data_IF_634527512933
#
_entry.id   IF_634527512933
#
_cell.length_a   1.000
_cell.length_b   1.000
_cell.length_c   1.000
_cell.angle_alpha   90.00
_cell.angle_beta   90.00
_cell.angle_gamma   90.00
#
_symmetry.space_group_name_H-M   'P 1'
#
loop_
_entity.id
_entity.type
_entity.pdbx_description
1 polymer ?
#
# COMPACT_ATOMS: atom_id res chain seq x y z
N UNK A 1 -14.87 17.81 -11.39
CA UNK A 1 -14.66 17.08 -10.54
C UNK A 1 -13.70 16.14 -10.87
N UNK A 2 -12.76 16.06 -9.82
CA UNK A 2 -11.67 15.47 -10.17
C UNK A 2 -11.15 14.68 -8.60
N UNK A 3 -11.31 13.52 -8.77
CA UNK A 3 -10.92 12.69 -7.90
C UNK A 3 -9.53 11.93 -7.93
N UNK A 4 -8.85 12.48 -7.10
CA UNK A 4 -7.29 11.81 -6.89
C UNK A 4 -6.97 10.99 -6.39
N UNK A 5 -5.85 10.00 -7.17
CA UNK A 5 -6.04 8.63 -6.61
C UNK A 5 -4.79 8.74 -5.82
N UNK A 6 -4.43 8.14 -4.60
CA UNK A 6 -2.96 7.83 -3.43
C UNK A 6 -2.28 7.21 -4.31
N UNK A 7 -1.08 7.32 -4.52
CA UNK A 7 -0.18 6.37 -5.02
C UNK A 7 0.58 6.40 -3.80
N UNK A 8 0.93 5.08 -3.02
CA UNK A 8 1.75 4.85 -2.41
C UNK A 8 2.46 3.77 -2.41
N UNK A 9 4.30 4.22 -2.82
CA UNK A 9 5.11 3.29 -3.06
C UNK A 9 5.97 2.76 -2.26
N UNK A 10 6.53 1.49 -2.07
CA UNK A 10 7.08 1.40 -0.93
C UNK A 10 8.32 1.23 -1.06
N UNK A 11 9.20 1.94 -1.02
CA UNK A 11 10.78 2.02 -0.87
C UNK A 11 11.11 3.18 -0.08
N UNK A 12 12.38 2.26 0.78
CA UNK A 12 13.72 3.17 1.05
C UNK A 12 14.93 2.58 0.90
N UNK A 13 15.86 2.82 0.48
CA UNK A 13 17.44 2.24 0.26
C UNK A 13 18.00 2.58 -1.10
N UNK A 14 18.64 3.91 -1.03
CA UNK A 14 19.58 4.17 -1.90
C UNK A 14 20.68 3.16 -2.17
N UNK A 15 21.17 2.69 -2.96
CA UNK A 15 21.73 2.34 -3.70
C UNK A 15 21.78 1.91 -5.43
N UNK A 16 22.12 2.64 -6.15
CA UNK A 16 22.59 2.56 -7.51
C UNK A 16 21.66 2.17 -8.58
N UNK A 17 21.34 3.02 -9.79
CA UNK A 17 20.42 3.26 -11.03
C UNK A 17 21.18 1.92 -11.60
N UNK A 18 20.47 0.91 -12.12
CA UNK A 18 19.59 0.40 -12.77
C UNK A 18 19.01 -0.67 -13.17
N UNK A 19 17.32 -0.63 -12.22
CA UNK A 19 16.45 -1.91 -12.30
C UNK A 19 15.19 -0.78 -12.00
N UNK A 20 14.26 -1.45 -13.33
CA UNK A 20 12.86 -0.81 -13.31
C UNK A 20 12.23 -0.91 -11.46
N UNK A 21 12.10 -0.36 -11.12
CA UNK A 21 11.39 -0.21 -9.62
C UNK A 21 10.07 -1.36 -9.86
N UNK A 22 10.38 -2.59 -9.64
CA UNK A 22 9.86 -3.41 -10.02
C UNK A 22 8.83 -3.82 -8.63
N UNK A 23 7.66 -2.86 -8.81
CA UNK A 23 6.27 -2.63 -8.06
C UNK A 23 5.24 -4.18 -8.03
N UNK A 24 6.22 -5.30 -7.53
CA UNK A 24 5.72 -6.33 -7.88
C UNK A 24 4.49 -6.19 -6.74
N UNK A 25 4.41 -5.44 -6.32
CA UNK A 25 3.14 -5.34 -5.11
C UNK A 25 2.69 -4.29 -4.46
N UNK A 26 1.07 -3.56 -4.49
CA UNK A 26 0.82 -2.46 -4.08
C UNK A 26 -0.53 -2.81 -3.72
N UNK A 27 -0.83 -1.15 -3.13
CA UNK A 27 -2.59 -0.95 -2.53
C UNK A 27 -2.61 0.30 -3.73
N UNK A 28 -3.64 0.86 -3.98
CA UNK A 28 -4.21 2.28 -4.64
C UNK A 28 -5.65 2.56 -3.69
N UNK A 29 -4.97 3.67 -3.11
CA UNK A 29 -6.91 4.69 -2.11
C UNK A 29 -7.27 5.15 -3.26
N UNK A 30 -8.72 5.09 -3.01
CA UNK A 30 -9.74 6.07 -3.97
C UNK A 30 -9.88 6.98 -2.82
N UNK A 31 -9.95 7.92 -3.03
CA UNK A 31 -9.91 8.92 -1.89
C UNK A 31 -11.76 9.92 -2.37
N UNK A 32 -12.56 9.73 -1.70
CA UNK A 32 -13.95 10.86 -1.97
C UNK A 32 -14.08 12.01 -1.32
N UNK A 33 -14.94 12.76 -2.17
CA UNK A 33 -14.06 14.31 -1.64
C UNK A 33 -14.40 14.52 0.29
N UNK A 34 -15.31 13.85 0.73
CA UNK A 34 -14.97 13.72 2.31
C UNK A 34 -13.37 13.44 3.09
N UNK A 35 -12.62 12.86 2.01
CA UNK A 35 -11.25 12.29 2.36
C UNK A 35 -11.72 10.86 3.59
N UNK A 36 -12.79 10.20 3.10
CA UNK A 36 -13.02 9.13 2.87
C UNK A 36 -12.35 8.18 1.74
N UNK A 37 -12.34 6.45 2.40
CA UNK A 37 -11.95 5.50 1.36
C UNK A 37 -13.28 5.39 0.75
N UNK A 38 -13.49 5.65 -0.46
CA UNK A 38 -14.33 4.79 -1.35
C UNK A 38 -14.09 3.44 -2.48
N UNK A 39 -12.60 3.09 -1.78
CA UNK A 39 -12.62 2.18 -3.20
C UNK A 39 -10.79 1.81 -2.66
N UNK A 40 -10.59 0.17 -2.73
CA UNK A 40 -9.13 0.31 -3.32
C UNK A 40 -8.38 -1.05 -3.95
N UNK A 41 -7.84 -0.70 -4.41
CA UNK A 41 -6.67 -1.83 -5.51
C UNK A 41 -5.83 -2.10 -5.14
N UNK A 42 -6.21 -3.78 -5.11
CA UNK A 42 -4.89 -4.60 -4.83
C UNK A 42 -4.04 -5.00 -5.33
N UNK A 43 -2.46 -4.96 -5.86
CA UNK A 43 -2.07 -5.11 -7.10
C UNK A 43 -1.31 -6.31 -6.24
N UNK A 44 -1.24 -7.64 -6.63
CA UNK A 44 -0.42 -8.91 -6.13
C UNK A 44 -0.62 -9.19 -4.79
N UNK A 45 -1.43 -8.56 -4.12
CA UNK A 45 -2.06 -8.59 -2.60
C UNK A 45 -2.92 -9.89 -2.69
N UNK A 46 -2.96 -11.03 -1.94
CA UNK A 46 -4.07 -11.91 -1.63
C UNK A 46 -4.38 -11.97 -0.38
N UNK A 47 -4.86 -12.82 -0.03
CA UNK A 47 -5.53 -13.03 1.24
C UNK A 47 -6.36 -11.49 2.29
N UNK A 48 -5.70 -11.93 3.48
CA UNK A 48 -6.80 -10.95 3.96
C UNK A 48 -6.67 -9.52 3.97
N UNK A 49 -5.68 -9.07 2.83
CA UNK A 49 -5.97 -7.51 2.10
C UNK A 49 -6.85 -7.12 1.67
N UNK A 50 -8.43 -8.30 0.66
CA UNK A 50 -9.45 -8.10 0.81
C UNK A 50 -10.26 -7.42 2.23
N UNK A 51 -10.22 -8.38 3.05
CA UNK A 51 -10.65 -8.21 4.34
C UNK A 51 -10.68 -6.70 5.09
N UNK A 52 -8.84 -6.42 4.78
CA UNK A 52 -9.00 -4.99 5.82
C UNK A 52 -9.63 -3.97 4.63
N UNK A 53 -9.76 -4.41 3.19
CA UNK A 53 -9.97 -3.27 2.21
C UNK A 53 -11.46 -3.05 2.64
N UNK A 54 -11.97 -4.07 2.68
CA UNK A 54 -13.80 -3.98 2.42
C UNK A 54 -13.98 -3.31 4.00
N UNK A 55 -13.03 -3.83 5.22
CA UNK A 55 -13.61 -2.99 6.62
C UNK A 55 -13.42 -1.36 6.71
N UNK A 56 -11.97 -1.16 5.90
CA UNK A 56 -12.01 0.36 5.96
C UNK A 56 -12.81 0.84 5.18
N UNK A 57 -13.64 0.56 3.67
CA UNK A 57 -14.93 1.21 3.11
C UNK A 57 -15.94 1.24 4.07
N UNK A 58 -16.48 0.13 4.89
CA UNK A 58 -17.24 0.03 5.99
C UNK A 58 -17.64 0.77 6.97
N UNK A 59 -16.06 1.17 7.23
CA UNK A 59 -15.88 1.85 8.42
C UNK A 59 -16.24 3.65 7.89
N UNK A 60 -15.93 4.00 6.36
CA UNK A 60 -16.39 4.91 5.97
C UNK A 60 -15.57 6.61 7.12
N UNK A 61 -14.28 6.55 7.45
CA UNK A 61 -13.41 7.27 8.04
C UNK A 61 -13.16 8.20 7.09
N UNK A 62 -12.56 9.20 7.58
CA UNK A 62 -11.76 10.06 6.96
C UNK A 62 -10.38 9.48 7.39
N UNK A 63 -9.23 9.83 6.88
CA UNK A 63 -7.89 9.15 6.51
C UNK A 63 -7.50 10.80 6.17
N UNK A 64 -6.25 10.76 7.21
CA UNK A 64 -5.19 11.72 6.38
C UNK A 64 -4.09 10.78 5.94
N UNK A 65 -3.57 9.96 6.85
CA UNK A 65 -2.08 8.85 6.63
C UNK A 65 -2.33 7.85 5.96
N UNK A 66 -2.56 7.83 4.43
CA UNK A 66 -2.16 6.84 3.55
C UNK A 66 -0.81 5.61 3.85
N UNK A 67 -0.11 6.31 4.43
CA UNK A 67 1.15 5.36 4.33
C UNK A 67 1.03 5.04 5.70
N UNK A 68 0.27 5.00 6.73
CA UNK A 68 0.40 4.26 7.63
C UNK A 68 -0.93 3.35 7.74
N UNK A 69 -2.03 3.89 6.82
CA UNK A 69 -2.60 2.33 6.59
C UNK A 69 -2.40 1.76 5.60
N UNK A 70 -1.29 1.95 4.17
CA UNK A 70 -0.68 0.73 3.79
C UNK A 70 0.48 -0.33 4.51
N UNK A 71 0.65 -0.08 5.41
CA UNK A 71 0.98 -1.14 6.74
C UNK A 71 0.12 -2.12 6.69
N UNK A 72 -0.96 -1.94 7.20
CA UNK A 72 -2.22 -3.05 7.18
C UNK A 72 -2.60 -3.90 5.87
N UNK A 73 -1.28 -3.62 4.75
CA UNK A 73 -1.28 -4.74 3.88
C UNK A 73 0.06 -5.42 3.75
N UNK A 74 -0.04 -6.42 3.83
CA UNK A 74 1.25 -7.40 3.77
C UNK A 74 2.23 -6.94 2.53
N UNK A 75 2.57 -5.80 2.27
CA UNK A 75 3.33 -5.43 0.77
C UNK A 75 4.51 -5.65 0.85
N UNK A 76 5.18 -5.83 2.13
CA UNK A 76 6.74 -6.71 1.91
C UNK A 76 6.49 -7.84 2.71
N UNK A 77 7.60 -8.50 1.86
CA UNK A 77 8.25 -9.62 2.47
C UNK A 77 8.83 -8.85 3.74
N UNK A 78 8.74 -10.08 4.95
CA UNK A 78 9.61 -9.78 5.82
C UNK A 78 11.58 -9.88 5.50
N UNK A 79 12.10 -8.69 5.74
CA UNK A 79 13.55 -9.10 5.70
C UNK A 79 13.83 -10.02 5.98
N UNK A 80 14.30 -11.46 5.34
CA UNK A 80 15.22 -12.68 5.83
C UNK A 80 16.32 -11.75 6.38
N UNK A 81 16.62 -12.43 7.49
CA UNK A 81 17.52 -12.08 8.36
C UNK A 81 18.78 -11.73 7.71
N UNK A 82 19.80 -11.34 7.43
CA UNK A 82 21.13 -11.01 6.42
C UNK A 82 21.50 -12.28 7.25
N UNK A 83 21.70 -13.84 6.56
CA UNK A 83 22.55 -15.08 6.95
C UNK A 83 23.99 -13.98 6.95
N UNK A 84 24.09 -13.30 8.09
CA UNK A 84 26.01 -13.17 8.35
C UNK A 84 26.66 -14.77 8.33
N UNK A 85 26.79 -14.91 7.04
CA UNK A 85 28.03 -16.38 6.73
C UNK A 85 29.01 -15.60 6.47
N UNK A 86 30.50 -15.07 6.47
CA UNK A 86 31.02 -16.03 7.37
C UNK A 86 32.23 -15.68 7.93
#
# INVERSE_FOLDING_TARGET
MSSAAAFILGGLGVNKVDDKENYDRGVVFYKGDNGKVVGVLLLNVFGSGVDVARRLIEEARSVEDFQQLAKLFSLYKPAQPDDGEK
#
